data_IF_175155422991
#
_entry.id   IF_175155422991
#
_cell.length_a   1.000
_cell.length_b   1.000
_cell.length_c   1.000
_cell.angle_alpha   90.00
_cell.angle_beta   90.00
_cell.angle_gamma   90.00
#
_symmetry.space_group_name_H-M   'P 1'
#
loop_
_entity.id
_entity.type
_entity.pdbx_description
1 polymer ?
#
# COMPACT_ATOMS: atom_id res chain seq x y z
N UNK A 1 47.49 28.58 39.47
CA UNK A 1 46.44 29.46 39.04
C UNK A 1 45.95 30.28 37.56
N UNK A 2 44.97 29.95 37.22
CA UNK A 2 44.50 30.51 35.47
C UNK A 2 44.41 31.64 35.90
N UNK A 3 44.75 32.02 34.56
CA UNK A 3 44.43 33.57 34.08
C UNK A 3 44.52 33.76 32.46
N UNK A 4 43.35 33.29 31.53
CA UNK A 4 43.45 34.13 30.46
C UNK A 4 43.91 35.41 30.46
N UNK A 5 44.67 35.65 29.00
CA UNK A 5 44.25 37.08 28.04
C UNK A 5 44.47 36.47 26.95
N UNK A 6 44.07 36.65 25.97
CA UNK A 6 44.41 36.38 24.42
C UNK A 6 44.90 38.00 23.64
N UNK A 7 45.64 38.36 22.66
CA UNK A 7 45.70 38.98 21.81
C UNK A 7 45.65 38.48 20.87
N UNK A 8 44.62 39.05 19.66
CA UNK A 8 44.73 38.83 17.99
C UNK A 8 45.15 39.54 17.27
N UNK A 9 45.83 39.04 16.56
CA UNK A 9 46.39 40.11 14.68
C UNK A 9 46.39 39.19 14.01
N UNK A 10 45.10 39.26 12.95
CA UNK A 10 44.61 39.24 12.04
C UNK A 10 45.74 39.66 11.23
N UNK A 11 45.76 38.95 10.00
CA UNK A 11 45.96 38.91 8.51
C UNK A 11 45.66 38.37 7.32
N UNK A 12 44.50 38.96 7.02
CA UNK A 12 43.69 38.77 6.11
C UNK A 12 44.90 38.31 4.55
N UNK A 13 44.66 37.25 3.81
CA UNK A 13 44.82 37.37 2.67
C UNK A 13 43.96 36.26 1.77
N UNK A 14 42.37 36.94 1.09
CA UNK A 14 41.98 35.99 0.07
C UNK A 14 42.37 35.94 -1.37
N UNK A 15 42.45 34.86 -2.24
CA UNK A 15 42.43 34.66 -3.52
C UNK A 15 41.54 33.78 -3.88
N UNK A 16 40.53 34.39 -3.60
CA UNK A 16 39.13 33.74 -4.75
C UNK A 16 39.56 33.42 -6.38
N UNK A 17 39.79 32.33 -6.47
CA UNK A 17 39.81 32.64 -8.13
C UNK A 17 38.60 31.46 -8.43
N UNK A 18 37.54 32.43 -9.04
CA UNK A 18 36.28 32.60 -9.71
C UNK A 18 35.96 31.57 -10.57
N UNK A 19 35.40 30.25 -10.49
CA UNK A 19 34.53 29.48 -11.56
C UNK A 19 33.13 30.38 -11.39
N UNK A 20 32.67 31.12 -12.17
CA UNK A 20 31.22 31.59 -12.12
C UNK A 20 30.84 30.38 -13.26
N UNK A 21 29.83 29.27 -12.28
CA UNK A 21 28.37 28.84 -13.51
C UNK A 21 27.38 29.49 -13.12
N UNK A 22 26.55 30.65 -13.71
CA UNK A 22 25.45 31.00 -13.46
C UNK A 22 24.19 29.69 -13.44
N UNK A 23 24.15 29.48 -12.57
CA UNK A 23 22.85 28.71 -11.54
C UNK A 23 21.77 29.60 -11.78
N UNK A 24 21.04 29.51 -12.96
CA UNK A 24 20.24 30.42 -13.28
C UNK A 24 19.02 29.55 -13.12
N UNK A 25 18.31 29.55 -11.89
CA UNK A 25 17.08 29.04 -11.51
C UNK A 25 15.89 29.23 -11.65
N UNK A 26 15.94 29.46 -13.36
CA UNK A 26 14.62 29.43 -14.10
C UNK A 26 14.23 28.35 -14.32
N UNK A 27 12.60 28.11 -13.66
CA UNK A 27 12.04 27.21 -14.07
C UNK A 27 12.16 26.73 -15.39
N UNK A 28 12.69 25.34 -15.88
CA UNK A 28 12.17 24.22 -16.53
C UNK A 28 11.56 23.93 -16.43
N UNK A 29 10.07 24.40 -17.21
CA UNK A 29 8.59 23.32 -17.08
C UNK A 29 9.44 22.00 -18.03
N UNK A 30 8.93 21.20 -16.97
CA UNK A 30 9.27 19.69 -17.51
C UNK A 30 8.78 19.59 -18.70
N UNK A 31 8.73 19.77 -19.64
CA UNK A 31 8.40 18.91 -21.35
C UNK A 31 7.88 17.78 -20.66
N UNK A 32 6.64 17.51 -20.47
CA UNK A 32 6.47 16.19 -20.63
C UNK A 32 7.01 15.22 -21.13
N UNK A 33 8.01 14.43 -21.66
CA UNK A 33 8.56 13.59 -22.51
C UNK A 33 8.29 12.85 -22.78
N UNK A 34 7.52 12.22 -23.19
CA UNK A 34 6.00 11.05 -24.46
C UNK A 34 7.08 9.58 -24.26
N UNK A 35 7.22 9.45 -23.06
CA UNK A 35 7.73 7.72 -22.81
C UNK A 35 6.67 7.05 -23.73
N UNK A 36 7.09 6.79 -24.51
CA UNK A 36 6.29 5.45 -25.04
C UNK A 36 5.34 4.63 -24.10
N UNK A 37 4.40 4.32 -23.89
CA UNK A 37 4.13 3.55 -23.09
C UNK A 37 5.08 2.08 -22.94
N UNK A 38 5.64 1.98 -22.35
CA UNK A 38 6.27 0.77 -22.02
C UNK A 38 5.05 -0.09 -21.71
N UNK A 39 4.98 -1.22 -22.03
CA UNK A 39 3.61 -2.29 -20.98
C UNK A 39 4.37 -2.13 -19.73
N UNK A 40 3.31 -1.59 -19.05
CA UNK A 40 3.64 -2.02 -17.80
C UNK A 40 4.00 -3.30 -17.44
N UNK A 41 5.08 -3.56 -16.74
CA UNK A 41 5.66 -5.06 -16.86
C UNK A 41 5.02 -5.68 -15.20
N UNK A 42 4.31 -6.78 -15.74
CA UNK A 42 3.24 -6.95 -15.06
C UNK A 42 4.24 -7.44 -13.22
N UNK A 43 3.25 -7.29 -12.13
CA UNK A 43 3.71 -7.28 -10.89
C UNK A 43 3.23 -8.24 -10.36
N UNK A 44 2.71 -9.16 -10.85
CA UNK A 44 1.98 -10.36 -10.25
C UNK A 44 0.79 -11.20 -10.82
N UNK A 45 -0.22 -11.80 -10.51
CA UNK A 45 -1.32 -12.24 -11.02
C UNK A 45 -2.55 -12.23 -9.91
N UNK A 46 -3.59 -12.87 -10.31
CA UNK A 46 -4.84 -13.25 -9.57
C UNK A 46 -5.18 -14.13 -10.86
N UNK A 47 -5.75 -15.42 -9.84
CA UNK A 47 -6.30 -16.34 -10.60
C UNK A 47 -7.81 -16.51 -9.87
N UNK A 48 -8.73 -16.77 -10.53
CA UNK A 48 -10.46 -17.09 -10.07
C UNK A 48 -10.84 -17.52 -11.51
N UNK A 49 -11.77 -18.67 -10.91
CA UNK A 49 -12.76 -19.07 -11.97
C UNK A 49 -12.02 -19.69 -13.35
N UNK A 50 -10.94 -20.42 -12.68
CA UNK A 50 -9.63 -20.54 -13.84
C UNK A 50 -9.47 -19.79 -14.68
N UNK A 51 -9.38 -18.81 -14.45
CA UNK A 51 -9.17 -17.50 -15.26
C UNK A 51 -8.13 -17.07 -14.48
N UNK A 52 -6.98 -16.69 -15.26
CA UNK A 52 -6.19 -15.73 -14.42
C UNK A 52 -5.52 -14.41 -14.99
N UNK A 53 -5.28 -13.30 -14.81
CA UNK A 53 -5.07 -11.80 -14.70
C UNK A 53 -4.09 -11.51 -14.20
N UNK A 54 -3.66 -10.82 -15.22
CA UNK A 54 -2.15 -9.93 -14.89
C UNK A 54 -2.29 -8.70 -13.79
N UNK A 55 -1.05 -8.63 -13.02
CA UNK A 55 -1.80 -8.00 -12.07
C UNK A 55 -0.76 -6.75 -12.62
N UNK A 56 -1.08 -5.13 -12.44
CA UNK A 56 0.00 -4.12 -13.00
C UNK A 56 0.29 -3.30 -12.12
N UNK A 57 -0.73 -3.57 -11.07
CA UNK A 57 -0.45 -2.75 -9.84
C UNK A 57 -1.36 -2.92 -8.84
N UNK A 58 -0.33 -2.60 -7.78
CA UNK A 58 -0.93 -3.32 -6.02
C UNK A 58 -0.72 -1.69 -5.63
N UNK A 59 -1.71 -1.52 -4.76
CA UNK A 59 -2.03 -0.82 -3.25
C UNK A 59 -2.53 -1.21 -2.43
N UNK A 60 -1.35 -0.73 -1.59
CA UNK A 60 -1.53 -0.99 0.29
C UNK A 60 -1.87 0.32 0.70
N UNK A 61 -2.98 -0.47 1.44
CA UNK A 61 -3.88 0.61 2.30
C UNK A 61 -3.51 0.67 4.02
N UNK A 62 -3.16 0.98 4.97
CA UNK A 62 -3.11 0.88 6.00
C UNK A 62 -3.92 1.87 7.26
N UNK A 63 -4.37 1.79 8.46
CA UNK A 63 -4.89 2.49 9.34
C UNK A 63 -3.39 3.43 10.28
N UNK A 64 -3.10 4.88 9.89
CA UNK A 64 -2.45 5.64 10.66
C UNK A 64 -3.01 6.76 11.95
N UNK A 65 -2.33 6.48 12.81
CA UNK A 65 -2.38 7.77 13.62
C UNK A 65 -2.63 9.44 12.48
N UNK A 66 -3.13 10.41 12.74
CA UNK A 66 -2.98 11.62 11.99
C UNK A 66 -4.53 12.13 12.51
N UNK A 67 -4.58 13.64 12.43
CA UNK A 67 -5.81 14.66 12.37
C UNK A 67 -6.31 14.51 11.54
N UNK A 68 -7.54 14.68 11.35
CA UNK A 68 -8.73 14.92 10.43
C UNK A 68 -8.78 16.68 10.02
N UNK A 69 -8.00 17.06 10.58
CA UNK A 69 -7.78 18.70 10.10
C UNK A 69 -6.72 19.01 9.08
N UNK A 70 -7.01 19.44 7.54
CA UNK A 70 -6.10 19.96 6.88
C UNK A 70 -5.31 21.13 7.44
N UNK A 71 -3.85 20.57 7.34
CA UNK A 71 -2.86 21.48 7.60
C UNK A 71 -2.08 20.71 9.34
N UNK A 72 -2.75 20.06 9.55
CA UNK A 72 -2.25 19.38 10.83
C UNK A 72 -1.87 18.09 10.82
N UNK A 73 -0.53 17.77 11.58
CA UNK A 73 0.58 16.89 11.83
C UNK A 73 -0.22 15.09 11.27
N UNK A 74 0.07 14.98 9.75
CA UNK A 74 -0.18 13.95 9.58
C UNK A 74 0.96 12.45 10.24
N UNK A 75 0.82 12.02 11.59
CA UNK A 75 1.19 11.27 11.87
C UNK A 75 1.23 9.79 10.91
N UNK A 76 1.84 8.79 10.71
CA UNK A 76 2.34 7.47 9.94
C UNK A 76 2.40 6.74 10.91
N UNK A 77 2.05 6.54 12.09
CA UNK A 77 2.19 5.49 12.94
C UNK A 77 1.53 4.34 12.70
N UNK A 78 1.47 3.04 12.16
CA UNK A 78 0.27 2.60 11.69
C UNK A 78 -0.17 2.28 13.34
N UNK A 79 -2.10 2.39 12.96
CA UNK A 79 -2.90 1.52 14.20
C UNK A 79 -2.72 0.43 14.68
N UNK A 80 -2.56 -0.09 15.76
CA UNK A 80 -3.09 -1.09 16.74
C UNK A 80 -4.13 -1.82 16.87
N UNK A 81 -4.65 -2.73 16.55
CA UNK A 81 -6.30 -3.62 16.41
C UNK A 81 -6.24 -4.87 17.55
N UNK A 82 -7.09 -4.58 18.63
CA UNK A 82 -7.20 -6.32 19.07
C UNK A 82 -7.92 -6.72 17.63
N UNK A 83 -7.64 -8.61 17.90
CA UNK A 83 -8.09 -9.39 17.10
C UNK A 83 -7.84 -10.59 17.60
N UNK A 84 -8.37 -11.44 17.12
CA UNK A 84 -8.80 -12.54 17.22
C UNK A 84 -7.80 -13.90 15.96
N UNK A 85 -6.91 -14.43 16.09
CA UNK A 85 -6.44 -15.10 15.07
C UNK A 85 -7.19 -16.54 14.86
N UNK A 86 -6.46 -16.85 13.99
CA UNK A 86 -6.94 -18.67 13.46
C UNK A 86 -7.35 -19.69 14.38
N UNK A 87 -6.62 -19.46 15.37
CA UNK A 87 -6.13 -20.33 16.06
C UNK A 87 -6.99 -19.83 17.33
N UNK A 88 -8.03 -18.74 17.45
CA UNK A 88 -8.68 -18.68 18.62
C UNK A 88 -8.60 -17.63 19.52
N UNK A 89 -6.83 -17.43 19.50
CA UNK A 89 -6.42 -16.82 20.53
C UNK A 89 -6.20 -15.11 20.44
N UNK A 90 -6.92 -14.38 21.30
CA UNK A 90 -6.43 -12.47 21.26
C UNK A 90 -4.93 -12.20 21.22
N UNK A 91 -5.09 -11.27 19.88
CA UNK A 91 -4.00 -11.08 19.34
C UNK A 91 -3.41 -9.44 19.07
N UNK A 92 -2.94 -8.67 19.09
CA UNK A 92 -2.48 -7.35 18.49
C UNK A 92 -2.38 -7.60 17.21
N UNK A 93 -2.70 -6.62 16.54
CA UNK A 93 -2.60 -6.52 14.60
C UNK A 93 -2.44 -5.47 14.17
N UNK A 94 -1.48 -5.00 13.39
CA UNK A 94 -1.57 -3.36 12.11
C UNK A 94 -2.35 -4.78 11.38
N UNK A 95 -3.39 -4.27 10.71
CA UNK A 95 -4.40 -4.16 9.29
C UNK A 95 -4.10 -3.66 8.22
N UNK A 96 -4.08 -4.64 6.73
CA UNK A 96 -3.56 -3.95 5.63
C UNK A 96 -4.76 -4.59 5.07
N UNK A 97 -5.35 -3.55 4.23
CA UNK A 97 -6.13 -3.83 2.60
C UNK A 97 -4.90 -3.55 1.46
N UNK A 98 -5.18 -4.80 0.77
CA UNK A 98 -4.45 -4.75 -0.28
C UNK A 98 -5.22 -5.34 -1.57
N UNK A 99 -4.98 -3.85 -2.52
CA UNK A 99 -5.79 -4.27 -3.92
C UNK A 99 -5.13 -4.71 -4.88
N UNK A 100 -5.53 -5.48 -5.49
CA UNK A 100 -4.36 -5.55 -7.09
C UNK A 100 -4.98 -5.44 -8.44
N UNK A 101 -4.73 -4.58 -9.21
CA UNK A 101 -5.64 -3.87 -10.20
C UNK A 101 -4.98 -4.74 -11.39
N UNK A 102 -5.43 -4.85 -12.90
CA UNK A 102 -5.15 -5.56 -14.09
C UNK A 102 -4.82 -3.88 -15.08
N UNK A 103 -5.43 -3.25 -14.65
CA UNK A 103 -4.80 -1.63 -14.96
C UNK A 103 -4.10 -0.95 -14.01
N UNK A 104 -2.94 -0.03 -14.85
CA UNK A 104 -1.90 0.47 -14.63
C UNK A 104 -2.49 1.84 -13.76
N UNK A 105 -2.03 2.58 -12.82
CA UNK A 105 -2.24 3.77 -12.63
C UNK A 105 -2.41 4.66 -14.13
N UNK A 106 -3.20 5.79 -14.56
CA UNK A 106 -3.37 6.54 -15.98
C UNK A 106 -3.07 6.02 -17.31
N UNK A 107 -4.03 6.05 -17.50
CA UNK A 107 -4.36 6.53 -18.59
C UNK A 107 -4.82 8.32 -17.98
N UNK A 108 -3.61 9.04 -17.72
CA UNK A 108 -4.03 10.27 -17.33
C UNK A 108 -5.86 11.07 -18.61
N UNK A 109 -6.42 11.59 -18.17
CA UNK A 109 -7.24 12.27 -19.24
C UNK A 109 -6.41 13.62 -18.95
N UNK A 110 -6.10 13.97 -19.59
CA UNK A 110 -4.89 15.36 -19.49
C UNK A 110 -5.72 16.51 -19.80
N UNK A 111 -7.04 17.05 -19.18
CA UNK A 111 -7.73 18.25 -19.54
C UNK A 111 -7.30 18.84 -18.14
N UNK A 112 -6.69 19.89 -17.81
CA UNK A 112 -6.51 20.48 -16.48
C UNK A 112 -8.01 21.23 -15.52
N UNK A 113 -8.64 20.82 -15.95
CA UNK A 113 -10.35 21.42 -15.46
C UNK A 113 -10.70 20.08 -14.93
N UNK A 114 -10.58 18.96 -14.95
CA UNK A 114 -11.72 18.01 -14.28
C UNK A 114 -11.19 17.33 -12.93
N UNK A 115 -11.48 16.94 -12.03
CA UNK A 115 -11.31 15.88 -10.69
C UNK A 115 -10.53 14.42 -11.55
N UNK A 116 -9.57 13.86 -10.76
CA UNK A 116 -8.67 13.23 -10.82
C UNK A 116 -9.74 11.44 -11.37
N UNK A 117 -10.11 11.55 -12.39
CA UNK A 117 -10.76 10.30 -12.74
C UNK A 117 -10.44 9.12 -12.89
N UNK A 118 -10.38 8.06 -12.18
CA UNK A 118 -9.39 7.00 -11.95
C UNK A 118 -9.96 6.02 -12.97
N UNK A 119 -8.95 5.07 -13.84
CA UNK A 119 -9.94 4.49 -15.04
C UNK A 119 -10.19 3.36 -14.18
N UNK A 120 -11.73 2.89 -14.66
CA UNK A 120 -12.58 2.07 -13.80
C UNK A 120 -11.61 0.83 -13.62
N UNK A 121 -11.23 0.21 -12.29
CA UNK A 121 -11.34 -1.36 -12.08
C UNK A 121 -11.87 -2.07 -13.30
N UNK A 122 -11.41 -2.98 -13.99
CA UNK A 122 -11.78 -3.91 -14.67
C UNK A 122 -11.89 -5.36 -14.05
N UNK A 123 -10.57 -5.64 -13.30
CA UNK A 123 -10.13 -7.08 -12.96
C UNK A 123 -9.28 -6.85 -11.94
N UNK A 124 -9.85 -7.35 -10.45
CA UNK A 124 -8.91 -7.07 -9.59
C UNK A 124 -9.49 -8.31 -8.78
N UNK A 125 -7.97 -8.79 -7.40
CA UNK A 125 -8.44 -8.70 -5.94
C UNK A 125 -8.25 -7.67 -4.94
N UNK A 126 -9.11 -8.07 -4.40
CA UNK A 126 -9.30 -7.22 -2.50
C UNK A 126 -8.12 -8.47 -1.38
N UNK A 127 -8.21 -7.98 -0.93
CA UNK A 127 -7.07 -9.04 0.36
C UNK A 127 -7.39 -7.83 1.77
N UNK A 128 -7.98 -8.50 2.69
CA UNK A 128 -8.02 -7.99 4.17
C UNK A 128 -6.78 -8.66 4.89
N UNK A 129 -5.52 -8.03 5.11
CA UNK A 129 -4.84 -8.70 5.93
C UNK A 129 -4.50 -8.23 7.38
N UNK A 130 -4.28 -9.42 7.91
CA UNK A 130 -3.78 -8.77 9.46
C UNK A 130 -2.81 -9.57 9.79
N UNK A 131 -1.68 -8.72 10.70
CA UNK A 131 -0.16 -9.01 10.36
C UNK A 131 0.12 -9.06 12.13
N UNK A 132 0.12 -9.69 12.87
CA UNK A 132 0.21 -10.12 14.45
C UNK A 132 1.83 -9.10 14.81
N UNK A 133 1.12 -8.65 16.05
CA UNK A 133 2.47 -7.59 16.80
C UNK A 133 2.91 -8.08 17.77
N UNK A 134 4.32 -8.78 17.82
CA UNK A 134 4.78 -9.59 19.00
C UNK A 134 5.93 -8.44 19.51
N UNK A 135 6.21 -7.68 20.62
CA UNK A 135 7.15 -6.82 21.04
C UNK A 135 7.56 -5.57 20.55
N UNK A 136 6.00 -4.80 19.31
CA UNK A 136 6.06 -4.21 18.71
C UNK A 136 6.59 -4.16 17.36
N UNK A 137 6.56 -5.76 17.02
CA UNK A 137 6.88 -5.99 15.80
C UNK A 137 6.39 -6.83 14.74
N UNK A 138 6.21 -6.74 13.73
CA UNK A 138 5.00 -7.21 12.58
C UNK A 138 5.67 -8.79 12.37
N UNK A 139 4.93 -9.29 12.56
CA UNK A 139 5.34 -11.01 12.84
C UNK A 139 4.78 -11.32 11.03
N UNK A 140 5.22 -11.69 10.11
CA UNK A 140 4.68 -11.64 8.84
C UNK A 140 4.31 -13.47 8.77
N UNK A 141 5.05 -13.95 8.81
CA UNK A 141 4.68 -15.53 8.94
C UNK A 141 3.46 -16.16 9.72
N UNK A 142 3.21 -14.68 10.91
CA UNK A 142 2.15 -15.54 11.66
C UNK A 142 0.88 -14.57 10.32
N UNK A 143 1.11 -13.91 9.64
CA UNK A 143 -0.43 -12.88 8.82
C UNK A 143 -1.32 -13.81 8.41
N UNK A 144 -2.73 -13.44 8.35
CA UNK A 144 -3.81 -14.17 8.41
C UNK A 144 -4.66 -13.29 7.27
N UNK A 145 -5.38 -14.45 6.54
CA UNK A 145 -6.76 -12.95 5.53
C UNK A 145 -7.68 -13.26 6.99
N UNK A 146 -8.32 -11.81 6.59
CA UNK A 146 -9.62 -11.60 7.37
C UNK A 146 -10.88 -11.59 6.59
N UNK A 147 -10.51 -10.90 5.56
CA UNK A 147 -11.38 -10.48 3.95
C UNK A 147 -10.51 -11.17 3.18
N UNK A 148 -11.13 -11.52 1.77
CA UNK A 148 -10.88 -11.62 0.42
C UNK A 148 -11.94 -11.54 -0.48
N UNK A 149 -11.79 -10.93 -1.83
CA UNK A 149 -12.91 -10.52 -2.58
C UNK A 149 -11.91 -10.46 -4.47
N UNK A 150 -12.77 -11.04 -5.22
CA UNK A 150 -12.61 -10.68 -6.60
C UNK A 150 -13.51 -10.32 -7.90
N UNK A 151 -12.97 -9.76 -8.89
CA UNK A 151 -13.98 -9.48 -9.54
C UNK A 151 -13.14 -9.00 -11.18
N UNK A 152 -14.15 -9.73 -11.99
CA UNK A 152 -13.73 -9.82 -13.66
C UNK A 152 -14.70 -8.06 -14.19
N UNK A 153 -15.19 -7.46 -13.70
CA UNK A 153 -15.64 -5.88 -14.08
C UNK A 153 -15.18 -4.92 -13.24
N UNK A 154 -16.51 -3.74 -13.23
CA UNK A 154 -16.26 -3.01 -12.31
C UNK A 154 -16.08 -2.87 -11.01
N UNK A 155 -15.98 -2.11 -9.82
CA UNK A 155 -16.20 -2.26 -8.34
C UNK A 155 -17.22 -2.90 -7.04
N UNK A 156 -18.56 -2.60 -8.69
CA UNK A 156 -19.45 -2.59 -8.16
C UNK A 156 -20.09 -4.80 -8.10
N UNK A 157 -19.34 -5.09 -9.27
CA UNK A 157 -19.02 -6.51 -9.42
C UNK A 157 -18.63 -7.52 -8.66
N UNK A 158 -18.18 -6.68 -7.66
CA UNK A 158 -17.27 -7.45 -6.90
C UNK A 158 -18.07 -8.82 -6.06
N UNK A 159 -17.13 -9.88 -5.97
CA UNK A 159 -17.44 -10.92 -5.25
C UNK A 159 -16.55 -11.07 -4.11
N UNK A 160 -17.56 -10.75 -2.57
CA UNK A 160 -17.08 -11.20 -1.73
C UNK A 160 -17.15 -12.51 -1.20
N UNK A 161 -16.01 -13.23 -0.96
CA UNK A 161 -15.61 -14.18 -0.39
C UNK A 161 -15.65 -14.12 1.09
N UNK A 162 -16.85 -15.70 1.77
CA UNK A 162 -16.97 -15.61 3.46
C UNK A 162 -16.49 -16.85 3.64
N UNK A 163 -16.88 -16.93 4.94
CA UNK A 163 -16.27 -18.62 5.30
C UNK A 163 -16.79 -19.69 4.56
N UNK A 164 -18.22 -19.04 3.70
CA UNK A 164 -19.26 -20.43 3.35
C UNK A 164 -18.68 -20.67 1.97
N UNK A 165 -18.13 -19.73 0.98
CA UNK A 165 -17.63 -19.66 -0.03
C UNK A 165 -16.14 -19.17 0.04
N UNK A 166 -15.22 -19.53 0.96
CA UNK A 166 -13.74 -19.56 0.60
C UNK A 166 -13.33 -20.57 1.82
N UNK A 167 -12.36 -21.35 1.49
CA UNK A 167 -11.57 -22.66 2.22
C UNK A 167 -10.47 -22.64 1.63
N UNK A 168 -9.43 -23.76 2.26
CA UNK A 168 -8.32 -23.80 2.60
C UNK A 168 -7.06 -22.74 2.22
N UNK A 169 -7.66 -21.63 2.91
CA UNK A 169 -6.60 -20.47 2.63
C UNK A 169 -5.14 -20.57 3.06
N UNK A 170 -4.32 -20.23 2.59
CA UNK A 170 -2.79 -20.29 2.76
C UNK A 170 -2.29 -18.88 2.35
N UNK A 171 -1.75 -18.20 3.63
CA UNK A 171 -1.04 -16.68 2.75
C UNK A 171 0.12 -16.73 3.33
N UNK A 172 1.03 -16.69 2.50
CA UNK A 172 2.16 -16.28 2.57
C UNK A 172 3.06 -15.10 2.09
N UNK A 173 3.65 -14.45 3.20
CA UNK A 173 4.25 -12.67 3.26
C UNK A 173 5.76 -13.22 3.42
N UNK A 174 6.65 -13.06 1.82
CA UNK A 174 8.33 -12.68 1.89
C UNK A 174 8.34 -11.38 2.83
N UNK A 175 7.71 -10.49 2.22
CA UNK A 175 8.56 -9.15 2.28
C UNK A 175 7.01 -8.02 2.31
N UNK A 176 7.23 -7.32 3.17
CA UNK A 176 5.71 -6.42 3.35
C UNK A 176 6.38 -5.14 3.89
N UNK A 177 7.36 -3.86 2.66
CA UNK A 177 8.17 -2.59 2.90
C UNK A 177 6.89 -1.77 2.26
N UNK A 178 6.53 -1.03 3.73
CA UNK A 178 6.35 0.15 3.71
C UNK A 178 7.20 1.45 3.55
N UNK A 179 6.78 2.56 2.88
CA UNK A 179 7.87 3.71 2.61
C UNK A 179 8.01 4.52 4.08
N UNK A 180 9.34 4.62 4.25
CA UNK A 180 9.45 5.69 5.50
C UNK A 180 9.00 7.05 4.86
N UNK A 181 8.31 7.86 5.37
CA UNK A 181 8.24 9.32 5.64
C UNK A 181 9.06 10.13 6.28
N UNK A 182 9.25 11.06 5.85
CA UNK A 182 9.51 11.87 6.45
C UNK A 182 8.71 13.16 6.68
N UNK A 183 9.14 14.40 7.56
CA UNK A 183 8.30 15.41 7.93
C UNK A 183 8.34 16.20 6.55
N UNK A 184 9.04 15.87 5.37
CA UNK A 184 9.08 16.70 4.09
C UNK A 184 8.08 15.89 3.30
N UNK A 185 7.69 14.57 3.51
CA UNK A 185 7.55 13.48 2.80
C UNK A 185 6.10 12.99 2.93
N UNK A 186 5.62 13.77 3.70
CA UNK A 186 4.24 13.13 4.52
C UNK A 186 3.38 13.40 3.43
N UNK A 187 2.55 12.07 3.51
CA UNK A 187 1.41 12.22 2.49
C UNK A 187 -0.21 13.45 2.87
N UNK A 188 -0.36 14.15 1.98
CA UNK A 188 -1.13 15.36 2.57
C UNK A 188 -2.40 14.94 2.35
N UNK A 189 -2.98 15.64 2.44
CA UNK A 189 -4.77 15.14 1.97
C UNK A 189 -5.24 14.28 0.86
N UNK A 190 -4.24 14.39 -0.01
CA UNK A 190 -4.83 13.85 -1.41
C UNK A 190 -4.00 12.12 -1.59
N UNK A 191 -3.42 11.71 -0.27
CA UNK A 191 -3.25 10.06 0.18
C UNK A 191 -2.48 9.28 -0.86
N UNK A 192 -2.02 9.44 -1.58
CA UNK A 192 -1.31 9.12 -2.58
C UNK A 192 0.26 9.08 -2.84
N UNK A 193 0.74 7.97 -2.33
CA UNK A 193 2.55 8.48 -2.86
C UNK A 193 2.30 7.20 -3.91
N UNK A 194 3.11 7.15 -5.36
CA UNK A 194 3.47 6.43 -6.33
C UNK A 194 4.84 6.05 -5.68
N UNK A 195 5.00 4.93 -5.46
CA UNK A 195 6.53 4.41 -5.45
C UNK A 195 7.51 4.64 -4.50
N UNK A 196 7.29 4.26 -3.42
CA UNK A 196 8.26 4.41 -1.98
C UNK A 196 8.08 2.71 -1.62
N UNK A 197 7.33 1.66 -1.83
CA UNK A 197 7.61 0.14 -0.61
C UNK A 197 7.88 -0.82 -1.95
N UNK A 198 7.52 -2.13 -1.53
CA UNK A 198 7.79 -3.18 -1.85
C UNK A 198 7.02 -4.10 -1.06
N UNK A 199 6.11 -5.46 -1.89
CA UNK A 199 5.96 -6.25 -1.50
C UNK A 199 5.93 -7.43 -2.56
N UNK A 200 6.13 -8.72 -1.13
CA UNK A 200 6.22 -10.30 -1.77
C UNK A 200 5.25 -11.23 -1.44
N UNK A 201 4.39 -11.28 -1.76
CA UNK A 201 3.18 -11.89 -1.04
C UNK A 201 2.90 -13.99 -2.13
N UNK A 202 2.17 -14.48 -1.52
CA UNK A 202 1.59 -15.08 -2.19
C UNK A 202 0.33 -16.04 -1.29
N UNK A 203 -1.09 -15.34 -1.69
CA UNK A 203 -2.12 -16.29 -1.51
C UNK A 203 -2.71 -17.40 -2.25
N UNK A 204 -3.16 -18.73 -1.52
CA UNK A 204 -3.80 -20.00 -2.64
C UNK A 204 -4.68 -19.93 -1.58
N UNK A 205 -5.93 -20.43 -1.92
CA UNK A 205 -7.12 -20.77 -1.48
C UNK A 205 -8.20 -21.55 -2.88
N UNK A 206 -9.23 -22.12 -2.09
CA UNK A 206 -10.24 -22.66 -2.92
C UNK A 206 -11.70 -21.01 -2.94
N UNK A 207 -12.34 -20.69 -4.12
CA UNK A 207 -13.50 -19.81 -3.80
C UNK A 207 -14.47 -20.92 -4.85
N UNK A 208 -15.63 -20.54 -4.20
CA UNK A 208 -17.11 -20.53 -5.07
C UNK A 208 -17.19 -19.60 -5.85
N UNK A 209 -17.71 -20.06 -7.38
CA UNK A 209 -17.56 -19.39 -8.52
C UNK A 209 -18.83 -18.40 -8.19
N UNK A 210 -18.92 -17.22 -8.92
CA UNK A 210 -20.02 -15.44 -8.04
C UNK A 210 -21.44 -16.65 -8.91
N UNK A 211 -21.15 -17.33 -9.78
CA UNK A 211 -22.79 -17.38 -10.34
C UNK A 211 -23.30 -19.11 -10.73
N UNK A 212 -22.18 -19.72 -9.80
CA UNK A 212 -22.70 -21.34 -9.65
C UNK A 212 -22.05 -21.80 -8.16
N UNK A 213 -22.28 -23.38 -8.01
CA UNK A 213 -21.81 -24.15 -7.06
C UNK A 213 -20.23 -24.45 -7.39
N UNK A 214 -19.99 -24.19 -8.58
CA UNK A 214 -18.63 -24.40 -9.05
C UNK A 214 -17.65 -23.99 -7.91
N UNK A 215 -16.76 -24.74 -7.32
CA UNK A 215 -15.43 -24.45 -6.58
C UNK A 215 -14.34 -23.92 -7.51
N UNK A 216 -13.78 -23.38 -7.03
CA UNK A 216 -11.95 -23.96 -7.98
C UNK A 216 -10.88 -22.51 -7.39
N UNK A 217 -9.79 -22.68 -7.67
CA UNK A 217 -8.71 -22.04 -7.11
C UNK A 217 -8.81 -20.51 -6.96
N UNK A 218 -8.56 -19.78 -5.97
CA UNK A 218 -8.13 -18.46 -6.29
C UNK A 218 -7.15 -18.02 -5.36
N UNK A 219 -6.31 -17.64 -6.42
CA UNK A 219 -4.61 -17.38 -5.94
C UNK A 219 -3.84 -15.75 -6.14
N UNK A 220 -3.29 -15.25 -5.49
CA UNK A 220 -2.99 -14.06 -5.44
C UNK A 220 -1.43 -14.18 -5.52
N UNK A 221 -0.76 -13.76 -6.31
CA UNK A 221 1.37 -13.67 -6.96
C UNK A 221 1.16 -12.40 -6.98
N UNK A 222 1.87 -11.84 -5.99
CA UNK A 222 2.59 -10.69 -5.96
C UNK A 222 4.20 -10.29 -6.14
N UNK A 223 4.15 -9.72 -6.81
CA UNK A 223 5.90 -9.28 -6.62
C UNK A 223 6.15 -7.92 -6.98
N UNK A 224 6.47 -6.65 -6.60
CA UNK A 224 6.66 -5.99 -6.86
C UNK A 224 6.63 -4.50 -5.95
N UNK A 225 6.84 -3.16 -6.57
CA UNK A 225 6.25 -1.86 -6.05
C UNK A 225 5.06 -2.31 -5.82
N UNK A 226 4.85 -1.13 -4.45
CA UNK A 226 3.43 -1.20 -4.32
C UNK A 226 3.01 0.45 -4.22
N UNK A 227 1.71 1.27 -4.38
CA UNK A 227 1.18 2.79 -3.80
C UNK A 227 0.63 2.36 -2.19
N UNK A 228 0.79 3.24 -1.62
CA UNK A 228 0.50 3.36 -0.31
C UNK A 228 -0.49 4.49 -0.13
N UNK A 229 -1.62 4.29 0.64
CA UNK A 229 -2.27 5.29 1.16
C UNK A 229 -2.76 4.98 2.42
N UNK A 230 -3.20 5.63 3.83
CA UNK A 230 -3.23 5.50 4.69
C UNK A 230 -4.98 6.26 5.45
N UNK A 231 -5.23 5.05 6.28
CA UNK A 231 -6.63 6.11 6.28
C UNK A 231 -6.22 6.26 7.93
N UNK A 232 -6.73 7.77 7.63
CA UNK A 232 -6.69 8.38 8.99
C UNK A 232 -8.17 7.84 10.55
N UNK A 233 -7.62 7.92 11.55
CA UNK A 233 -8.29 7.57 12.25
C UNK A 233 -9.03 5.77 12.77
N UNK A 234 -9.13 5.68 14.40
CA UNK A 234 -9.45 4.03 14.45
C UNK A 234 -10.73 4.02 14.08
N UNK A 235 -11.32 4.85 13.91
CA UNK A 235 -13.19 4.72 13.67
C UNK A 235 -13.72 4.46 12.52
N UNK A 236 -12.73 5.14 11.33
CA UNK A 236 -13.01 5.48 10.13
C UNK A 236 -11.90 4.00 9.92
N UNK A 237 -10.93 3.18 9.96
CA UNK A 237 -10.12 1.97 9.65
C UNK A 237 -11.32 0.81 9.85
N UNK A 238 -11.87 0.97 11.16
CA UNK A 238 -13.12 -0.11 11.83
C UNK A 238 -14.05 -0.08 10.98
N UNK A 239 -14.85 1.04 10.49
CA UNK A 239 -16.19 1.68 9.47
C UNK A 239 -15.91 0.86 8.09
N UNK A 240 -14.75 1.16 7.61
CA UNK A 240 -13.95 0.35 6.80
C UNK A 240 -14.11 -1.01 6.22
N UNK A 241 -13.93 -1.78 7.20
CA UNK A 241 -13.36 -3.07 7.18
C UNK A 241 -13.96 -3.67 8.25
N UNK A 242 -15.21 -4.85 8.02
CA UNK A 242 -15.32 -5.48 8.94
C UNK A 242 -14.61 -7.01 9.03
N UNK A 243 -13.99 -7.68 10.03
CA UNK A 243 -13.37 -8.87 9.65
C UNK A 243 -14.28 -9.91 10.00
N UNK A 244 -14.42 -10.80 8.66
CA UNK A 244 -15.12 -12.22 8.48
C UNK A 244 -14.79 -13.10 9.82
N UNK A 245 -15.23 -13.54 10.59
CA UNK A 245 -14.32 -14.42 11.48
C UNK A 245 -14.68 -15.68 10.91
N UNK A 246 -15.47 -16.19 10.37
CA UNK A 246 -15.20 -17.35 9.24
C UNK A 246 -14.61 -17.70 8.16
N UNK A 247 -14.40 -16.35 7.61
CA UNK A 247 -13.06 -16.68 6.61
C UNK A 247 -11.56 -16.42 7.59
N UNK A 248 -11.75 -15.76 8.97
CA UNK A 248 -10.19 -16.16 9.54
C UNK A 248 -10.28 -17.45 9.55
N UNK A 249 -11.30 -18.22 10.03
CA UNK A 249 -11.39 -19.84 10.87
C UNK A 249 -11.03 -20.60 9.67
N UNK A 250 -11.03 -20.07 8.22
CA UNK A 250 -10.40 -21.22 7.22
C UNK A 250 -8.63 -20.89 6.20
N UNK A 251 -8.42 -19.88 7.20
CA UNK A 251 -6.63 -19.86 7.57
C UNK A 251 -5.84 -20.79 7.86
N UNK A 252 -5.27 -22.11 6.97
CA UNK A 252 -4.11 -23.02 7.47
C UNK A 252 -3.10 -22.36 7.92
N UNK A 253 -2.29 -22.38 8.57
CA UNK A 253 -0.94 -22.23 9.34
C UNK A 253 0.10 -23.38 9.14
#
# INVERSE_FOLDING_TARGET
MIKNTALVALALSLSFGAVASNFDYRSKENEPTKTTLQEANSVGSFTAEGKSIDTKFVRVLFAAEGSEKEGESNSIEQLKFKSIDPQGNAVEVYRFQILTKNTGYDEVQTSQEEDYKLKSVKEGAKLHIEVPIVNGKPQLDKAYVGNLAYNFGTRETRNNLTGETASDIVLKINKLELPAFTSSNKPGDKGLIYNQGAIDLTLTSKAKHIDSDAVSDFNVKIKGPISVTHIRGKERSDNAVNIDAGVVAKNKK
#
